data_IF_888962149370
#
_entry.id   IF_888962149370
#
_cell.length_a   1.000
_cell.length_b   1.000
_cell.length_c   1.000
_cell.angle_alpha   90.00
_cell.angle_beta   90.00
_cell.angle_gamma   90.00
#
_symmetry.space_group_name_H-M   'P 1'
#
loop_
_entity.id
_entity.type
_entity.pdbx_description
1 polymer ?
#
# COMPACT_ATOMS: atom_id res chain seq x y z
N UNK A 1 0.95 -6.15 10.78
CA UNK A 1 -0.54 -6.05 10.14
C UNK A 1 0.20 -5.56 8.22
N UNK A 2 0.90 -4.62 7.96
CA UNK A 2 1.61 -4.53 6.75
C UNK A 2 2.29 -5.35 6.13
N UNK A 3 2.90 -6.08 7.03
CA UNK A 3 3.88 -7.47 6.18
C UNK A 3 2.63 -7.97 6.00
N UNK A 4 1.74 -8.75 6.36
CA UNK A 4 0.73 -9.90 6.27
C UNK A 4 -0.27 -9.00 4.97
N UNK A 5 -0.60 -7.90 4.97
CA UNK A 5 -1.28 -7.69 3.91
C UNK A 5 -0.43 -7.30 2.63
N UNK A 6 0.73 -6.96 3.07
CA UNK A 6 2.12 -7.10 1.67
C UNK A 6 1.98 -8.83 0.74
N UNK A 7 2.25 -9.77 1.48
CA UNK A 7 2.14 -11.32 1.91
C UNK A 7 1.10 -11.07 0.83
N UNK A 8 -0.06 -11.27 1.30
CA UNK A 8 -1.91 -11.26 1.10
C UNK A 8 -1.56 -11.29 -0.67
N UNK A 9 -1.59 -9.83 -1.09
CA UNK A 9 -2.00 -9.42 -1.67
C UNK A 9 -0.83 -9.78 -2.78
N UNK A 10 0.54 -9.87 -2.64
CA UNK A 10 1.39 -10.53 -3.34
C UNK A 10 1.66 -12.19 -3.64
N UNK A 11 0.97 -12.83 -2.95
CA UNK A 11 0.52 -14.35 -3.01
C UNK A 11 -0.61 -14.32 -4.32
N UNK A 12 -2.16 -13.43 -4.10
CA UNK A 12 -2.96 -13.31 -5.07
C UNK A 12 -2.69 -12.70 -6.76
N UNK A 13 -1.64 -11.71 -6.59
CA UNK A 13 -1.33 -11.44 -7.90
C UNK A 13 -0.64 -12.78 -8.16
N UNK A 14 0.52 -12.80 -7.87
CA UNK A 14 1.46 -13.74 -8.40
C UNK A 14 0.54 -15.15 -8.97
N UNK A 15 -0.13 -15.75 -7.97
CA UNK A 15 -1.23 -17.20 -8.75
C UNK A 15 -1.76 -16.37 -9.78
N UNK A 16 -2.34 -15.38 -9.97
CA UNK A 16 -2.81 -14.91 -11.39
C UNK A 16 -1.85 -14.93 -12.83
N UNK A 17 -0.54 -14.45 -12.41
CA UNK A 17 0.58 -14.25 -13.13
C UNK A 17 1.04 -15.81 -13.93
N UNK A 18 1.16 -16.89 -12.67
CA UNK A 18 1.42 -18.13 -12.82
C UNK A 18 0.04 -18.79 -13.37
N UNK A 19 -1.21 -18.58 -13.19
CA UNK A 19 -2.30 -19.12 -14.54
C UNK A 19 -1.83 -18.87 -15.50
N UNK A 20 -2.18 -17.51 -15.89
CA UNK A 20 -1.07 -16.40 -17.27
C UNK A 20 -0.15 -17.27 -18.05
N UNK A 21 0.77 -17.44 -17.05
CA UNK A 21 2.09 -18.48 -17.43
C UNK A 21 1.67 -19.91 -17.72
N UNK A 22 0.82 -20.23 -17.43
CA UNK A 22 0.60 -21.83 -18.57
C UNK A 22 -0.37 -21.67 -19.39
N UNK A 23 -1.18 -21.03 -19.53
CA UNK A 23 -1.31 -20.24 -21.09
C UNK A 23 -0.41 -20.30 -22.54
N UNK A 24 -0.88 -20.67 -23.86
CA UNK A 24 0.33 -20.36 -24.52
C UNK A 24 0.13 -19.09 -24.72
N UNK A 25 0.24 -17.86 -23.94
CA UNK A 25 0.06 -16.60 -24.34
C UNK A 25 1.86 -16.15 -23.99
N UNK A 26 2.15 -15.10 -25.01
CA UNK A 26 3.16 -14.34 -24.44
C UNK A 26 3.70 -13.83 -23.60
N UNK A 27 4.57 -13.84 -22.69
CA UNK A 27 4.35 -13.66 -21.11
C UNK A 27 5.31 -12.39 -21.49
N UNK A 28 5.38 -11.24 -21.20
CA UNK A 28 5.90 -10.06 -20.86
C UNK A 28 7.49 -10.31 -20.10
N UNK A 29 8.49 -9.81 -20.48
CA UNK A 29 9.53 -10.14 -19.62
C UNK A 29 9.67 -9.13 -18.27
N UNK A 30 8.81 -7.71 -18.66
CA UNK A 30 8.65 -7.12 -17.31
C UNK A 30 7.26 -7.64 -16.32
N UNK A 31 6.53 -8.81 -16.74
CA UNK A 31 5.77 -9.31 -16.07
C UNK A 31 6.29 -10.60 -15.57
N UNK A 32 7.22 -11.20 -15.81
CA UNK A 32 8.05 -12.04 -15.16
C UNK A 32 9.03 -10.89 -14.25
N UNK A 33 9.95 -10.16 -14.84
CA UNK A 33 10.64 -9.63 -13.75
C UNK A 33 10.07 -9.08 -12.38
N UNK A 34 8.78 -8.47 -12.30
CA UNK A 34 8.19 -7.92 -11.32
C UNK A 34 7.54 -9.25 -10.36
N UNK A 35 6.84 -9.83 -11.26
CA UNK A 35 5.63 -10.89 -10.55
C UNK A 35 6.32 -12.06 -10.90
N UNK A 36 7.22 -12.51 -11.24
CA UNK A 36 7.73 -14.01 -11.59
C UNK A 36 7.92 -15.05 -10.13
N UNK A 37 8.01 -13.91 -9.25
CA UNK A 37 8.41 -14.77 -7.61
C UNK A 37 7.55 -13.73 -6.42
N UNK A 38 7.39 -14.78 -5.62
CA UNK A 38 6.37 -13.95 -4.24
C UNK A 38 7.61 -12.54 -3.72
N UNK A 39 8.73 -13.10 -3.74
CA UNK A 39 9.92 -12.21 -3.39
C UNK A 39 9.84 -11.03 -3.93
N UNK A 40 9.86 -10.98 -5.59
CA UNK A 40 9.82 -10.23 -6.71
C UNK A 40 8.65 -9.28 -6.60
N UNK A 41 7.23 -10.03 -5.88
CA UNK A 41 6.08 -9.43 -6.06
C UNK A 41 5.97 -8.82 -5.07
N UNK A 42 6.67 -9.05 -3.74
CA UNK A 42 6.64 -8.56 -2.49
C UNK A 42 7.37 -6.81 -2.41
N UNK A 43 8.79 -7.07 -3.43
CA UNK A 43 9.37 -5.69 -3.63
C UNK A 43 8.76 -4.33 -4.41
N UNK A 44 7.63 -5.59 -5.58
CA UNK A 44 7.41 -4.70 -6.43
C UNK A 44 6.05 -3.89 -5.50
N UNK A 45 5.29 -4.36 -4.82
CA UNK A 45 4.31 -3.84 -3.93
C UNK A 45 4.80 -2.77 -2.65
N UNK A 46 6.04 -3.13 -2.42
CA UNK A 46 6.14 -2.40 -1.59
C UNK A 46 6.97 -1.01 -2.58
N UNK A 47 7.47 -1.36 -3.69
CA UNK A 47 8.16 0.08 -4.55
C UNK A 47 7.09 0.83 -4.34
N UNK A 48 6.01 0.67 -4.80
CA UNK A 48 4.84 1.02 -5.38
C UNK A 48 3.73 1.84 -3.85
N UNK A 49 4.54 1.50 -2.88
CA UNK A 49 3.68 2.55 -1.55
C UNK A 49 4.46 3.34 -1.16
N UNK A 50 6.03 3.41 -1.42
CA UNK A 50 7.28 3.87 -0.82
C UNK A 50 8.00 4.86 -1.61
N UNK A 51 7.24 4.80 -3.27
CA UNK A 51 7.86 5.87 -4.06
C UNK A 51 9.08 5.03 -4.66
N UNK A 52 9.43 3.94 -4.73
CA UNK A 52 10.74 3.64 -5.16
C UNK A 52 10.60 3.52 -6.85
N UNK A 53 9.31 3.01 -7.30
CA UNK A 53 9.08 3.36 -8.64
C UNK A 53 7.10 3.92 -8.88
N UNK A 54 7.19 4.75 -10.04
CA UNK A 54 5.70 4.73 -10.29
C UNK A 54 4.69 3.50 -10.23
N UNK A 55 3.64 4.00 -9.61
CA UNK A 55 2.80 2.55 -9.09
C UNK A 55 2.42 2.02 -10.75
N UNK A 56 2.24 3.40 -11.85
CA UNK A 56 1.76 2.96 -13.25
C UNK A 56 2.26 2.02 -13.79
N UNK A 57 3.99 1.77 -13.62
CA UNK A 57 4.64 1.21 -14.26
C UNK A 57 4.70 0.05 -13.72
N UNK A 58 3.88 -0.10 -12.63
CA UNK A 58 4.19 -1.53 -11.87
C UNK A 58 3.01 -2.30 -12.52
N UNK A 59 1.67 -1.87 -12.61
CA UNK A 59 0.73 -2.04 -12.86
C UNK A 59 0.58 -2.11 -14.44
N UNK A 60 0.81 -1.66 -15.18
CA UNK A 60 1.06 -1.72 -16.99
C UNK A 60 1.07 -3.50 -17.28
N UNK A 61 2.47 -4.25 -16.87
CA UNK A 61 1.89 -5.47 -16.92
C UNK A 61 0.97 -6.70 -16.49
N UNK A 62 0.30 -5.80 -15.56
CA UNK A 62 -1.21 -6.49 -14.97
C UNK A 62 -1.94 -6.66 -15.84
N UNK A 63 -2.19 -5.60 -16.78
CA UNK A 63 -3.16 -5.35 -17.95
C UNK A 63 -3.29 -6.09 -18.52
N UNK A 64 -2.22 -6.38 -18.86
CA UNK A 64 -2.24 -7.94 -19.58
C UNK A 64 -2.71 -9.28 -19.42
N UNK A 65 -2.71 -9.21 -18.09
CA UNK A 65 -3.52 -10.65 -17.60
C UNK A 65 -4.68 -10.95 -17.57
N UNK A 66 -5.45 -9.96 -16.39
CA UNK A 66 -6.76 -9.69 -16.53
C UNK A 66 -7.03 -8.68 -15.46
N UNK A 67 -8.17 -7.40 -15.97
CA UNK A 67 -8.69 -6.78 -15.77
C UNK A 67 -9.03 -6.45 -13.73
N UNK A 68 -9.03 -8.16 -13.27
CA UNK A 68 -8.97 -7.87 -12.11
C UNK A 68 -8.04 -7.80 -11.71
N UNK A 69 -7.10 -8.14 -11.95
CA UNK A 69 -5.57 -8.00 -11.25
C UNK A 69 -5.58 -6.88 -10.88
N UNK A 70 -5.66 -6.07 -12.12
CA UNK A 70 -4.96 -4.46 -12.18
C UNK A 70 -6.09 -4.06 -11.01
N UNK A 71 -7.43 -4.18 -11.09
CA UNK A 71 -8.34 -3.82 -9.94
C UNK A 71 -7.72 -4.26 -8.76
N UNK A 72 -7.15 -5.29 -7.97
CA UNK A 72 -6.20 -5.71 -7.07
C UNK A 72 -5.24 -4.55 -6.91
N UNK A 73 -4.55 -4.39 -7.59
CA UNK A 73 -3.34 -3.63 -7.32
C UNK A 73 -3.80 -2.24 -6.97
N UNK A 74 -4.91 -1.65 -7.62
CA UNK A 74 -5.15 -0.24 -7.61
C UNK A 74 -6.22 -0.83 -6.02
N UNK A 75 -6.78 -1.53 -5.44
CA UNK A 75 -7.53 -1.58 -4.10
C UNK A 75 -5.79 -1.69 -2.78
N UNK A 76 -4.95 -2.64 -3.54
CA UNK A 76 -4.03 -2.69 -2.43
C UNK A 76 -3.15 -1.04 -2.29
N UNK A 77 -3.16 0.00 -3.22
CA UNK A 77 -2.57 1.09 -3.00
C UNK A 77 -3.74 2.10 -1.78
N UNK A 78 -5.09 1.85 -2.45
CA UNK A 78 -5.74 2.61 -1.82
C UNK A 78 -5.91 2.27 -0.19
N UNK A 79 -6.19 0.98 -0.67
CA UNK A 79 -5.61 0.12 1.75
C UNK A 79 -4.47 0.76 2.16
N UNK A 80 -3.54 0.98 1.24
CA UNK A 80 -1.90 1.40 1.80
C UNK A 80 -2.31 3.44 1.87
N UNK A 81 -3.21 4.16 1.55
CA UNK A 81 -3.48 5.14 1.91
C UNK A 81 -4.23 5.60 2.45
N UNK A 82 -5.35 4.63 3.12
CA UNK A 82 -6.48 4.87 3.97
C UNK A 82 -5.49 4.15 5.34
N UNK A 83 -4.53 3.08 5.53
CA UNK A 83 -3.95 2.95 6.55
C UNK A 83 -2.73 4.19 6.89
N UNK A 84 -2.01 4.57 5.78
CA UNK A 84 -1.19 6.03 5.99
C UNK A 84 -2.11 7.06 6.40
N UNK A 85 -3.56 7.33 5.86
CA UNK A 85 -4.13 8.68 6.47
C UNK A 85 -4.95 8.34 7.84
N UNK A 86 -4.68 7.14 8.45
CA UNK A 86 -5.31 6.35 9.86
C UNK A 86 -4.61 7.33 10.77
N UNK A 87 -2.87 6.62 10.34
CA UNK A 87 -1.68 6.48 11.28
C UNK A 87 -1.16 8.30 11.51
N UNK A 88 -1.87 8.66 10.03
CA UNK A 88 -1.33 10.39 10.06
C UNK A 88 -2.77 11.09 11.14
N UNK A 89 -4.25 10.56 10.57
CA UNK A 89 -5.13 11.12 11.67
C UNK A 89 -4.50 10.89 12.96
N UNK A 90 -4.12 10.05 13.69
CA UNK A 90 -4.18 9.61 14.99
C UNK A 90 -2.92 10.27 15.56
N UNK A 91 -2.07 10.55 14.88
CA UNK A 91 -0.66 11.60 15.32
C UNK A 91 -1.35 12.53 15.54
N UNK A 92 -2.38 13.43 14.49
CA UNK A 92 -2.31 14.96 14.47
C UNK A 92 -3.22 14.89 15.93
N UNK A 93 -4.56 14.02 15.39
CA UNK A 93 -5.23 14.20 17.09
C UNK A 93 -4.41 13.92 18.27
N UNK A 94 -3.78 12.98 18.49
CA UNK A 94 -2.83 13.11 19.32
C UNK A 94 -2.03 14.41 19.98
N UNK A 95 -1.81 15.44 18.93
CA UNK A 95 -1.38 16.59 19.04
C UNK A 95 -1.72 17.94 19.75
N UNK A 96 -3.22 17.50 18.84
CA UNK A 96 -4.27 18.46 19.36
C UNK A 96 -4.86 18.10 20.54
N UNK A 97 -5.01 17.41 20.99
CA UNK A 97 -5.36 16.78 22.31
C UNK A 97 -3.90 17.72 23.52
N UNK A 98 -2.78 17.19 23.32
CA UNK A 98 -2.15 17.49 23.77
C UNK A 98 -1.65 19.36 24.06
N UNK A 99 -2.31 20.04 23.40
CA UNK A 99 -2.04 21.10 22.93
C UNK A 99 -3.59 22.07 24.06
N UNK A 100 -4.68 21.51 23.48
CA UNK A 100 -5.95 21.50 24.28
C UNK A 100 -5.55 21.32 25.98
N UNK A 101 -5.25 20.14 26.33
CA UNK A 101 -4.65 20.62 27.50
C UNK A 101 -3.54 20.94 28.23
N UNK A 102 -2.58 22.00 27.45
CA UNK A 102 -1.93 22.82 27.97
C UNK A 102 -2.42 23.86 28.29
N UNK A 103 -3.46 24.34 26.93
CA UNK A 103 -4.30 25.38 27.63
C UNK A 103 -5.05 25.59 28.16
N UNK A 104 -5.87 24.69 28.89
CA UNK A 104 -6.48 23.91 30.08
C UNK A 104 -5.42 24.48 31.55
N UNK A 105 -4.52 23.65 31.27
CA UNK A 105 -3.85 24.33 32.60
C UNK A 105 -3.31 25.45 32.47
N UNK A 106 -3.03 25.83 31.63
CA UNK A 106 -2.57 27.55 31.85
C UNK A 106 -3.57 28.15 32.32
N UNK A 107 -5.15 28.01 31.44
CA UNK A 107 -5.51 28.68 31.89
C UNK A 107 -6.38 28.97 33.60
N UNK A 108 -5.90 27.47 33.92
CA UNK A 108 -6.48 27.22 35.33
C UNK A 108 -5.33 27.94 36.59
N UNK A 109 -4.19 27.78 35.92
CA UNK A 109 -3.35 29.09 36.99
C UNK A 109 -3.47 30.56 36.60
N UNK A 110 -4.14 30.90 35.77
CA UNK A 110 -4.46 32.38 35.54
C UNK A 110 -5.57 32.76 36.32
N UNK A 111 -6.12 31.59 36.53
CA UNK A 111 -7.86 32.36 37.57
C UNK A 111 -7.08 31.91 39.16
N UNK A 112 -5.86 31.24 39.23
CA UNK A 112 -5.76 31.16 40.50
C UNK A 112 -4.63 32.21 41.47
N UNK A 113 -4.11 32.79 40.34
CA UNK A 113 -3.68 34.29 40.75
C UNK A 113 -4.28 35.41 41.06
#
# INVERSE_FOLDING_TARGET
>A
FVAIVLYLFAVLILQGVEHYARTPNELSDSLYEYYGSVGRTLTCLFMAITGGREWEALVEPLKGVSPFYTGLFILYIAFAFVFLTNILTAVFVERSSQIAKADSDLALLEEYD
#
